data_IF_399265393287
#
_entry.id   IF_399265393287
#
_cell.length_a   1.000
_cell.length_b   1.000
_cell.length_c   1.000
_cell.angle_alpha   90.00
_cell.angle_beta   90.00
_cell.angle_gamma   90.00
#
_symmetry.space_group_name_H-M   'P 1'
#
loop_
_entity.id
_entity.type
_entity.pdbx_description
1 polymer ?
#
# COMPACT_ATOMS: atom_id res chain seq x y z
N UNK A 1 28.79 1.31 -2.67
CA UNK A 1 27.74 2.12 -2.28
C UNK A 1 28.19 3.54 -1.34
N UNK A 2 28.18 4.68 -1.89
CA UNK A 2 28.50 6.29 -1.58
C UNK A 2 28.13 6.80 -1.82
N UNK A 3 27.04 6.69 -1.04
CA UNK A 3 25.68 8.21 -1.81
C UNK A 3 26.51 9.08 -0.13
N UNK A 4 26.73 10.08 -0.91
CA UNK A 4 26.61 11.52 0.04
C UNK A 4 25.88 11.27 1.41
N UNK A 5 26.20 10.49 2.26
CA UNK A 5 25.00 10.67 3.24
C UNK A 5 25.21 11.65 4.28
N UNK A 6 23.84 13.26 4.36
CA UNK A 6 24.46 14.12 5.03
C UNK A 6 24.79 13.68 5.80
N UNK A 7 25.37 14.28 6.68
CA UNK A 7 26.65 14.62 8.21
C UNK A 7 25.73 15.70 8.93
N UNK A 8 25.52 15.49 9.98
CA UNK A 8 25.11 16.68 11.19
C UNK A 8 26.44 16.96 11.53
N UNK A 9 27.06 18.53 11.22
CA UNK A 9 28.29 18.69 11.63
C UNK A 9 28.58 19.36 13.34
N UNK A 10 27.18 19.71 13.62
CA UNK A 10 27.19 20.08 15.06
C UNK A 10 25.67 20.14 15.44
N UNK A 11 25.49 20.24 16.38
CA UNK A 11 23.83 20.26 17.08
C UNK A 11 24.27 21.04 18.16
N UNK A 12 23.30 22.04 18.19
CA UNK A 12 23.06 23.38 19.74
C UNK A 12 21.56 22.89 20.57
N UNK A 13 21.81 22.95 21.65
CA UNK A 13 20.16 22.81 22.02
C UNK A 13 20.57 24.51 22.67
N UNK A 14 19.16 25.67 22.68
CA UNK A 14 18.80 26.67 22.94
C UNK A 14 17.68 26.81 23.80
N UNK A 15 17.51 26.65 25.33
CA UNK A 15 16.47 26.44 25.96
C UNK A 15 16.02 28.02 26.12
N UNK A 16 14.74 28.35 25.12
CA UNK A 16 14.26 29.62 25.06
C UNK A 16 13.03 29.42 26.29
N UNK A 17 12.55 28.84 26.82
CA UNK A 17 11.65 28.88 27.49
C UNK A 17 11.08 27.16 28.80
N UNK A 18 10.57 27.48 29.66
CA UNK A 18 10.74 26.24 30.58
C UNK A 18 9.87 25.48 29.75
N UNK A 19 8.95 25.12 28.63
CA UNK A 19 7.99 24.88 27.77
C UNK A 19 8.74 24.57 26.12
N UNK A 20 9.55 25.50 25.85
CA UNK A 20 10.35 25.61 24.43
C UNK A 20 11.53 25.40 24.44
N UNK A 21 11.87 24.41 23.47
CA UNK A 21 13.48 24.11 23.38
C UNK A 21 13.65 24.75 21.78
N UNK A 22 14.91 25.85 21.41
CA UNK A 22 15.29 25.50 20.12
C UNK A 22 16.39 24.51 19.75
N UNK A 23 16.86 23.61 18.52
CA UNK A 23 17.77 22.81 18.22
C UNK A 23 17.95 23.22 17.26
N UNK A 24 19.49 24.14 16.85
CA UNK A 24 19.62 24.22 16.21
C UNK A 24 20.61 23.17 15.16
N UNK A 25 20.21 22.35 13.91
CA UNK A 25 20.94 21.94 13.26
C UNK A 25 21.95 22.11 12.47
N UNK A 26 23.02 21.92 12.14
CA UNK A 26 23.98 22.25 10.72
C UNK A 26 24.46 21.14 10.32
N UNK A 27 23.83 20.63 8.99
CA UNK A 27 23.75 19.94 8.49
C UNK A 27 24.61 20.08 6.84
N UNK A 28 25.60 18.76 6.71
CA UNK A 28 26.30 19.11 5.26
C UNK A 28 25.49 18.08 4.73
N UNK A 29 24.73 18.26 3.43
CA UNK A 29 23.97 17.82 2.45
C UNK A 29 24.79 17.23 1.60
N UNK A 30 26.58 16.80 1.46
CA UNK A 30 26.90 16.68 0.62
C UNK A 30 26.75 17.09 -0.68
N UNK A 31 27.65 16.75 -1.96
CA UNK A 31 27.69 16.51 -3.21
C UNK A 31 26.37 16.00 -3.72
N UNK A 32 25.77 17.02 -5.09
CA UNK A 32 24.72 16.57 -5.83
C UNK A 32 25.31 15.58 -6.89
N UNK A 33 24.43 13.94 -6.82
CA UNK A 33 25.09 13.21 -8.19
C UNK A 33 23.51 13.47 -8.73
N UNK A 34 23.85 13.29 -10.42
CA UNK A 34 23.09 13.35 -11.30
C UNK A 34 23.11 12.06 -11.69
N UNK A 35 21.96 11.57 -12.30
CA UNK A 35 21.58 10.17 -13.49
C UNK A 35 22.01 10.41 -14.89
N UNK A 36 23.45 9.43 -14.57
CA UNK A 36 24.17 9.31 -15.97
C UNK A 36 23.32 8.03 -17.15
N UNK A 37 22.42 7.05 -16.69
CA UNK A 37 22.24 5.94 -17.16
C UNK A 37 21.66 5.26 -16.46
N UNK A 38 20.54 4.98 -17.27
CA UNK A 38 19.38 3.65 -16.19
C UNK A 38 19.12 2.55 -16.93
N UNK A 39 19.48 1.22 -16.69
CA UNK A 39 19.14 0.52 -17.24
C UNK A 39 18.55 -0.98 -16.55
N UNK A 40 18.18 -1.25 -17.16
CA UNK A 40 16.88 -2.85 -16.31
C UNK A 40 17.78 -3.63 -17.49
N UNK A 41 17.67 -4.94 -16.46
CA UNK A 41 18.49 -6.06 -16.43
C UNK A 41 17.36 -7.26 -16.11
N UNK A 42 17.23 -8.37 -16.76
CA UNK A 42 16.18 -9.10 -16.76
C UNK A 42 14.91 -9.12 -16.91
N UNK A 43 14.40 -8.33 -17.36
CA UNK A 43 13.07 -7.81 -17.91
C UNK A 43 12.93 -8.64 -19.30
N UNK A 44 11.92 -9.93 -19.29
CA UNK A 44 11.28 -10.50 -20.24
C UNK A 44 10.13 -10.22 -20.41
N UNK A 45 9.22 -9.98 -19.83
CA UNK A 45 7.87 -9.79 -19.97
C UNK A 45 7.04 -8.37 -20.49
N UNK A 46 8.36 -7.44 -20.28
CA UNK A 46 8.00 -5.92 -20.85
C UNK A 46 9.64 -5.23 -21.16
N UNK A 47 9.07 -4.39 -22.27
CA UNK A 47 9.85 -3.87 -22.78
C UNK A 47 11.18 -3.08 -21.81
N UNK A 48 12.00 -2.66 -22.13
CA UNK A 48 13.15 -1.41 -21.18
C UNK A 48 12.35 -0.42 -21.22
N UNK A 49 11.77 0.57 -22.71
CA UNK A 49 11.72 1.39 -23.13
C UNK A 49 9.58 1.82 -22.52
N UNK A 50 9.00 0.67 -22.34
CA UNK A 50 7.96 0.79 -20.94
C UNK A 50 7.99 0.68 -19.75
N UNK A 51 9.50 0.20 -19.35
CA UNK A 51 9.64 0.46 -18.03
C UNK A 51 10.28 1.32 -17.34
N UNK A 52 10.72 2.39 -18.66
CA UNK A 52 11.60 3.47 -18.54
C UNK A 52 10.76 4.81 -18.46
N UNK A 53 9.38 4.16 -19.33
CA UNK A 53 8.34 5.06 -19.10
C UNK A 53 7.40 5.33 -18.34
N UNK A 54 7.36 3.86 -17.41
CA UNK A 54 6.71 3.57 -16.04
C UNK A 54 7.51 4.67 -14.91
N UNK A 55 8.85 4.23 -14.87
CA UNK A 55 10.01 4.17 -14.09
C UNK A 55 9.91 6.21 -13.39
N UNK A 56 9.59 6.70 -14.85
CA UNK A 56 9.49 8.17 -15.08
C UNK A 56 10.90 8.81 -14.39
N UNK A 57 11.86 8.76 -14.54
CA UNK A 57 13.05 8.88 -14.24
C UNK A 57 13.84 9.13 -15.39
N UNK A 58 14.62 10.04 -15.64
CA UNK A 58 15.53 10.58 -16.66
C UNK A 58 16.80 10.93 -16.97
N UNK A 59 17.55 10.50 -17.67
CA UNK A 59 19.04 10.87 -17.41
C UNK A 59 19.04 12.42 -17.34
N UNK A 60 20.34 12.72 -16.79
CA UNK A 60 20.58 14.07 -16.18
C UNK A 60 19.33 14.94 -15.18
N UNK A 61 18.80 14.01 -14.59
CA UNK A 61 18.06 14.40 -13.30
C UNK A 61 18.95 14.13 -11.98
N UNK A 62 18.51 14.95 -11.01
CA UNK A 62 19.39 14.78 -9.85
C UNK A 62 19.14 13.80 -9.25
N UNK A 63 20.34 12.85 -8.56
CA UNK A 63 19.67 11.43 -8.02
C UNK A 63 18.80 11.31 -7.14
N UNK A 64 17.28 10.48 -6.53
CA UNK A 64 16.95 10.71 -5.78
C UNK A 64 16.37 9.66 -5.59
N UNK A 65 17.63 8.72 -4.53
CA UNK A 65 16.94 6.90 -4.14
C UNK A 65 15.94 7.37 -3.29
N UNK A 66 14.68 7.91 -3.03
CA UNK A 66 13.74 8.14 -2.05
C UNK A 66 12.54 7.80 -3.60
N UNK A 67 12.71 9.27 -4.42
CA UNK A 67 11.48 9.19 -5.60
C UNK A 67 12.09 7.36 -6.41
N UNK A 68 13.37 7.32 -6.70
CA UNK A 68 13.99 5.98 -6.73
C UNK A 68 12.34 4.74 -6.06
N UNK A 69 13.17 4.17 -5.71
CA UNK A 69 12.08 3.05 -4.14
C UNK A 69 10.65 3.48 -4.54
N UNK A 70 10.15 4.86 -4.11
CA UNK A 70 8.61 4.48 -4.92
C UNK A 70 8.31 4.74 -6.18
N UNK A 71 9.29 5.00 -6.84
CA UNK A 71 8.63 4.95 -8.60
C UNK A 71 8.99 3.23 -8.75
N UNK A 72 9.88 2.79 -8.45
CA UNK A 72 9.93 1.12 -8.48
C UNK A 72 8.99 0.26 -7.29
N UNK A 73 8.67 0.59 -6.21
CA UNK A 73 7.88 -0.28 -5.39
C UNK A 73 6.37 -0.09 -4.57
N UNK A 74 6.67 1.19 -4.38
CA UNK A 74 5.61 2.60 -3.59
C UNK A 74 4.31 2.94 -4.31
N UNK A 75 4.37 3.52 -5.20
CA UNK A 75 3.66 4.57 -5.65
C UNK A 75 2.79 3.32 -6.71
N UNK A 76 1.36 3.75 -6.55
CA UNK A 76 0.33 3.05 -7.35
C UNK A 76 0.79 2.35 -8.65
N UNK A 77 1.26 3.43 -9.70
CA UNK A 77 1.83 3.42 -10.92
C UNK A 77 2.95 2.81 -10.61
N UNK A 78 3.96 2.21 -9.77
CA UNK A 78 5.23 1.49 -10.02
C UNK A 78 6.01 0.43 -10.63
N UNK A 79 6.57 0.56 -10.89
CA UNK A 79 6.88 -0.67 -12.08
C UNK A 79 6.54 -1.99 -11.03
N UNK A 80 6.85 -2.28 -10.12
CA UNK A 80 6.29 -3.52 -9.27
C UNK A 80 5.11 -3.69 -9.46
N UNK A 81 4.41 -3.24 -9.61
CA UNK A 81 2.87 -3.28 -9.69
C UNK A 81 2.09 -3.36 -11.38
N UNK A 82 3.05 -2.86 -12.02
CA UNK A 82 2.72 -3.70 -13.26
C UNK A 82 3.00 -5.57 -13.25
N UNK A 83 4.16 -6.00 -12.57
CA UNK A 83 4.32 -7.07 -12.54
C UNK A 83 3.16 -7.84 -12.02
N UNK A 84 2.78 -7.39 -10.37
CA UNK A 84 1.80 -7.69 -9.75
C UNK A 84 0.44 -8.17 -10.04
N UNK A 85 0.18 -6.78 -11.20
CA UNK A 85 -0.98 -6.76 -11.66
C UNK A 85 -1.01 -7.67 -12.25
N UNK A 86 -0.63 -8.55 -13.17
CA UNK A 86 0.09 -9.88 -14.32
C UNK A 86 0.30 -11.04 -13.45
N UNK A 87 0.28 -10.81 -12.02
CA UNK A 87 0.06 -12.66 -11.49
C UNK A 87 1.65 -12.58 -10.95
N UNK A 88 2.79 -12.23 -11.59
CA UNK A 88 3.94 -12.01 -11.47
C UNK A 88 4.80 -11.80 -9.36
N UNK A 89 3.92 -12.80 -8.31
CA UNK A 89 4.24 -12.12 -7.43
C UNK A 89 5.38 -12.13 -6.40
N UNK A 90 6.13 -13.04 -6.81
CA UNK A 90 7.62 -13.40 -6.80
C UNK A 90 8.45 -12.04 -7.38
N UNK A 91 8.14 -11.23 -8.18
CA UNK A 91 8.49 -10.10 -8.60
C UNK A 91 9.48 -9.46 -7.77
N UNK A 92 10.42 -8.99 -7.91
CA UNK A 92 11.70 -8.60 -7.06
C UNK A 92 12.89 -7.21 -8.35
N UNK A 93 12.88 -6.50 -8.06
CA UNK A 93 13.49 -5.23 -8.29
C UNK A 93 14.34 -4.78 -7.72
N UNK A 94 16.01 -5.16 -8.12
CA UNK A 94 17.24 -4.24 -7.05
C UNK A 94 17.68 -3.58 -7.76
N UNK A 95 17.62 -1.98 -7.62
CA UNK A 95 18.66 -0.80 -8.16
C UNK A 95 20.28 -0.93 -7.65
N UNK A 96 20.77 -1.29 -8.25
CA UNK A 96 22.47 -1.25 -8.18
C UNK A 96 22.90 0.19 -9.02
N UNK A 97 24.06 0.45 -7.85
CA UNK A 97 24.71 1.34 -8.22
C UNK A 97 26.37 0.77 -9.45
N UNK A 98 26.16 0.99 -10.12
CA UNK A 98 27.49 0.98 -11.49
C UNK A 98 28.26 1.50 -11.71
N UNK A 99 28.11 2.48 -11.94
CA UNK A 99 29.35 4.00 -11.67
C UNK A 99 29.21 4.73 -11.42
N UNK A 100 29.61 5.37 -10.41
CA UNK A 100 30.00 6.57 -9.80
C UNK A 100 31.14 7.35 -9.84
N UNK A 101 31.10 8.22 -11.01
CA UNK A 101 31.83 9.46 -11.72
C UNK A 101 32.05 10.35 -11.67
N UNK A 102 32.24 11.24 -11.52
CA UNK A 102 32.29 12.89 -11.85
C UNK A 102 30.67 13.47 -11.48
N UNK A 103 30.51 13.12 -10.43
CA UNK A 103 29.33 13.79 -9.88
C UNK A 103 27.98 13.13 -10.42
N UNK A 104 28.23 11.81 -11.22
CA UNK A 104 27.47 10.90 -12.27
C UNK A 104 27.17 9.61 -11.05
N UNK A 105 26.03 9.11 -11.61
CA UNK A 105 25.79 7.44 -10.96
C UNK A 105 24.97 7.13 -12.49
N UNK A 106 25.61 5.66 -12.60
CA UNK A 106 24.51 5.06 -13.61
C UNK A 106 24.11 3.91 -13.00
N UNK A 107 22.44 3.59 -12.88
CA UNK A 107 21.71 2.91 -12.27
C UNK A 107 21.68 1.60 -13.30
N UNK A 108 21.81 0.48 -12.62
CA UNK A 108 21.35 -0.88 -13.29
C UNK A 108 20.15 -1.82 -12.08
N UNK A 109 19.16 -1.83 -13.08
CA UNK A 109 18.23 -2.25 -12.00
C UNK A 109 17.73 -3.80 -12.14
N UNK A 110 17.88 -4.50 -11.66
CA UNK A 110 17.81 -6.19 -11.37
C UNK A 110 16.91 -6.56 -11.32
N UNK A 111 15.86 -7.18 -12.47
CA UNK A 111 14.44 -7.63 -12.20
C UNK A 111 14.77 -9.20 -12.11
N UNK A 112 14.04 -9.89 -11.24
CA UNK A 112 13.96 -11.44 -11.03
C UNK A 112 12.26 -11.37 -10.87
N UNK A 113 11.70 -11.65 -12.58
CA UNK A 113 10.51 -11.88 -12.37
C UNK A 113 9.66 -12.49 -11.87
N UNK A 114 10.28 -13.90 -11.97
CA UNK A 114 9.66 -15.37 -10.83
C UNK A 114 8.56 -15.83 -12.30
N UNK A 115 7.94 -16.71 -11.67
CA UNK A 115 6.77 -17.59 -12.13
C UNK A 115 5.64 -16.84 -11.80
N UNK A 116 4.31 -16.64 -12.50
CA UNK A 116 2.84 -16.24 -12.53
C UNK A 116 2.41 -16.61 -11.12
N UNK A 117 1.68 -16.17 -10.34
CA UNK A 117 0.68 -17.09 -9.15
C UNK A 117 -0.41 -17.09 -9.71
N UNK A 118 -1.32 -18.23 -9.48
CA UNK A 118 -2.25 -18.35 -9.28
C UNK A 118 -2.74 -18.55 -8.08
N UNK A 119 -4.41 -17.46 -7.39
CA UNK A 119 -4.97 -18.07 -6.35
C UNK A 119 -5.85 -19.31 -6.15
N UNK A 120 -4.90 -19.79 -5.37
CA UNK A 120 -5.43 -21.16 -4.74
C UNK A 120 -6.68 -20.85 -3.62
N UNK A 121 -7.11 -20.25 -2.70
CA UNK A 121 -7.99 -20.35 -1.71
C UNK A 121 -7.93 -19.09 -1.29
N UNK A 122 -9.12 -18.71 -1.13
CA UNK A 122 -9.41 -17.29 -0.18
C UNK A 122 -10.23 -18.04 1.27
N UNK A 123 -9.60 -16.79 2.29
CA UNK A 123 -9.43 -17.48 3.66
C UNK A 123 -10.05 -16.04 3.75
N UNK A 124 -11.38 -16.15 4.73
CA UNK A 124 -12.00 -14.36 5.30
C UNK A 124 -12.21 -14.90 6.93
N UNK A 125 -11.52 -14.13 7.75
CA UNK A 125 -11.91 -13.85 9.23
C UNK A 125 -12.48 -13.11 9.81
N UNK A 126 -13.00 -12.64 10.36
CA UNK A 126 -13.78 -11.93 11.50
C UNK A 126 -14.72 -11.57 10.42
N UNK A 127 -15.82 -12.40 10.13
CA UNK A 127 -17.02 -11.44 9.52
C UNK A 127 -18.47 -12.07 9.89
N UNK A 128 -18.36 -11.90 11.92
CA UNK A 128 -19.05 -12.21 12.24
C UNK A 128 -20.30 -12.12 12.63
N UNK A 129 -20.82 -10.88 11.99
CA UNK A 129 -22.32 -10.46 11.73
C UNK A 129 -22.83 -10.55 10.31
N UNK A 130 -21.92 -11.24 9.40
CA UNK A 130 -22.59 -11.40 8.15
C UNK A 130 -22.15 -12.45 7.11
N UNK A 131 -23.03 -12.99 6.71
CA UNK A 131 -23.18 -14.54 5.83
C UNK A 131 -21.24 -14.49 4.98
N UNK A 132 -20.61 -14.88 5.14
CA UNK A 132 -19.71 -15.45 4.34
C UNK A 132 -19.74 -15.35 2.67
N UNK A 133 -20.84 -16.10 2.35
CA UNK A 133 -21.38 -15.81 0.79
C UNK A 133 -21.62 -14.33 0.53
N UNK A 134 -22.21 -13.28 1.42
CA UNK A 134 -22.02 -11.77 0.89
C UNK A 134 -20.44 -11.67 1.05
N UNK A 135 -20.30 -11.55 1.23
CA UNK A 135 -18.65 -11.46 1.58
C UNK A 135 -17.70 -11.92 0.21
N UNK A 136 -17.77 -12.78 0.13
CA UNK A 136 -17.25 -13.62 -1.17
C UNK A 136 -17.80 -13.37 -2.49
N UNK A 137 -19.12 -12.99 -2.42
CA UNK A 137 -19.65 -12.64 -3.40
C UNK A 137 -18.78 -11.03 -4.17
N UNK A 138 -18.87 -9.98 -3.44
CA UNK A 138 -17.93 -8.72 -3.39
C UNK A 138 -16.63 -8.90 -3.87
N UNK A 139 -15.51 -9.49 -3.75
CA UNK A 139 -14.73 -10.05 -3.72
C UNK A 139 -14.06 -10.48 -5.53
N UNK A 140 -12.68 -9.31 -6.24
CA UNK A 140 -12.50 -9.30 -7.54
C UNK A 140 -11.37 -10.49 -7.14
N UNK A 141 -10.89 -11.42 -5.74
CA UNK A 141 -10.46 -11.87 -6.33
C UNK A 141 -11.46 -13.45 -6.38
N UNK A 142 -10.68 -14.22 -7.15
CA UNK A 142 -11.13 -15.66 -7.14
C UNK A 142 -10.61 -16.40 -7.42
N UNK A 143 -10.46 -17.89 -6.05
CA UNK A 143 -9.83 -19.06 -6.65
C UNK A 143 -9.37 -19.01 -8.14
N UNK A 144 -8.56 -19.42 -9.02
CA UNK A 144 -8.29 -20.20 -10.51
C UNK A 144 -7.84 -18.84 -10.98
N UNK A 145 -8.07 -17.60 -10.58
CA UNK A 145 -7.73 -16.61 -11.15
C UNK A 145 -6.20 -16.60 -11.20
N UNK A 146 -5.24 -15.34 -12.32
CA UNK A 146 -3.94 -14.86 -11.69
C UNK A 146 -4.48 -13.58 -10.34
N UNK A 147 -3.17 -13.99 -9.68
CA UNK A 147 -3.28 -13.12 -9.01
C UNK A 147 -3.00 -11.25 -9.72
N UNK A 148 -3.44 -10.70 -8.88
CA UNK A 148 -3.78 -9.33 -9.02
C UNK A 148 -3.98 -8.56 -8.04
N UNK A 149 -2.81 -7.64 -7.58
CA UNK A 149 -3.01 -6.37 -6.52
C UNK A 149 -3.55 -5.42 -6.60
N UNK A 150 -4.36 -5.41 -7.93
CA UNK A 150 -5.29 -3.91 -8.32
C UNK A 150 -6.88 -4.77 -7.69
N UNK A 151 -6.73 -6.22 -8.36
CA UNK A 151 -7.89 -6.39 -7.65
C UNK A 151 -8.33 -7.20 -6.21
N UNK A 152 -7.17 -7.20 -5.79
CA UNK A 152 -6.90 -7.11 -4.41
C UNK A 152 -7.19 -6.01 -3.83
N UNK A 153 -6.82 -4.99 -4.19
CA UNK A 153 -7.17 -3.72 -3.90
C UNK A 153 -8.56 -3.40 -3.98
N UNK A 154 -8.96 -3.33 -4.82
CA UNK A 154 -10.70 -3.07 -5.32
C UNK A 154 -11.34 -4.28 -4.32
N UNK A 155 -11.05 -5.31 -4.11
CA UNK A 155 -11.65 -6.03 -3.20
C UNK A 155 -12.10 -5.49 -1.60
N UNK A 156 -10.97 -4.71 -1.61
CA UNK A 156 -10.63 -3.76 0.32
C UNK A 156 -12.22 -2.63 0.22
N UNK A 157 -11.48 -2.05 -1.06
CA UNK A 157 -12.84 -0.94 -0.83
C UNK A 157 -13.99 -1.51 -1.57
N UNK A 158 -14.48 -2.17 -2.26
CA UNK A 158 -15.98 -2.77 -2.15
C UNK A 158 -16.19 -3.28 -0.92
N UNK A 159 -15.52 -4.56 -0.01
CA UNK A 159 -15.78 -4.54 1.37
C UNK A 159 -15.87 -3.52 2.32
N UNK A 160 -15.17 -1.88 1.83
CA UNK A 160 -15.85 -0.93 3.04
C UNK A 160 -16.48 -0.64 2.58
N UNK A 161 -17.05 0.08 1.14
CA UNK A 161 -18.30 0.68 0.97
C UNK A 161 -19.74 -0.03 1.62
N UNK A 162 -19.46 -1.42 1.46
CA UNK A 162 -20.48 -2.30 2.58
C UNK A 162 -20.88 -1.56 3.88
N UNK A 163 -20.02 -1.06 4.29
CA UNK A 163 -20.24 -0.29 5.56
C UNK A 163 -20.15 -1.21 7.05
N UNK A 164 -19.89 -2.63 6.73
CA UNK A 164 -20.63 -3.70 7.62
C UNK A 164 -18.75 -4.16 8.26
N UNK A 165 -17.75 -3.41 7.90
CA UNK A 165 -16.52 -3.66 8.33
C UNK A 165 -15.38 -2.46 8.77
N UNK A 166 -15.09 -2.60 9.30
CA UNK A 166 -13.88 -1.23 9.62
C UNK A 166 -12.71 -0.87 8.68
N UNK A 167 -12.57 -0.08 7.81
CA UNK A 167 -11.95 0.17 6.70
C UNK A 167 -10.32 0.05 6.78
N UNK A 168 -9.99 0.33 8.32
CA UNK A 168 -8.75 0.90 8.98
C UNK A 168 -8.17 -0.34 9.17
N UNK A 169 -9.16 -1.61 9.63
CA UNK A 169 -8.63 -2.70 9.95
C UNK A 169 -8.49 -4.06 8.80
N UNK A 170 -9.09 -4.09 7.89
CA UNK A 170 -8.70 -4.64 6.75
C UNK A 170 -7.46 -4.76 6.03
N UNK A 171 -7.03 -5.67 6.20
CA UNK A 171 -5.86 -6.26 5.80
C UNK A 171 -5.83 -7.50 4.93
N UNK A 172 -5.78 -7.19 3.38
CA UNK A 172 -5.08 -8.85 3.17
C UNK A 172 -4.30 -9.00 2.80
N UNK A 173 -3.67 -10.38 3.21
CA UNK A 173 -2.52 -11.07 3.60
C UNK A 173 -2.39 -11.82 2.54
N UNK A 174 -1.59 -12.17 0.99
CA UNK A 174 -1.15 -12.81 0.42
C UNK A 174 -0.23 -13.76 1.45
N UNK A 175 -0.39 -14.79 1.09
CA UNK A 175 0.44 -16.43 1.49
C UNK A 175 1.10 -17.10 0.27
N UNK A 176 2.06 -16.19 -0.19
CA UNK A 176 2.39 -16.74 -1.39
C UNK A 176 2.88 -18.68 -1.19
N UNK A 177 3.34 -19.67 -2.07
CA UNK A 177 3.48 -20.84 -1.94
C UNK A 177 4.55 -21.03 -3.66
N UNK A 178 5.88 -21.15 -3.39
CA UNK A 178 6.60 -20.28 -4.44
C UNK A 178 6.84 -21.93 -5.41
N UNK A 179 6.59 -22.96 -4.69
CA UNK A 179 6.93 -24.61 -5.03
C UNK A 179 5.79 -24.79 -6.42
N UNK A 180 5.01 -24.23 -5.29
CA UNK A 180 3.16 -24.69 -6.65
C UNK A 180 3.02 -23.69 -7.60
N UNK A 181 3.59 -22.40 -7.14
CA UNK A 181 3.09 -21.47 -8.22
C UNK A 181 1.83 -20.59 -8.02
N UNK A 182 1.08 -20.65 -6.63
CA UNK A 182 0.02 -20.25 -6.06
C UNK A 182 0.07 -19.32 -5.06
N UNK A 183 -1.09 -19.06 -4.54
CA UNK A 183 -1.03 -17.80 -3.48
C UNK A 183 -2.45 -18.26 -3.11
N UNK A 184 -2.72 -18.10 -1.79
CA UNK A 184 -3.63 -18.25 -0.47
C UNK A 184 -4.02 -17.00 -0.60
N UNK A 185 -5.22 -15.99 -0.40
CA UNK A 185 -5.46 -14.85 0.27
C UNK A 185 -6.00 -14.99 1.25
N UNK A 186 -5.54 -13.98 2.63
CA UNK A 186 -6.47 -14.04 3.78
C UNK A 186 -6.76 -12.26 3.79
N UNK A 187 -8.36 -12.37 3.95
CA UNK A 187 -8.79 -11.35 4.04
C UNK A 187 -9.17 -11.28 6.08
N UNK A 188 -8.38 -10.62 6.85
CA UNK A 188 -8.70 -9.84 7.96
C UNK A 188 -10.01 -9.11 8.15
N UNK A 189 -11.19 -8.99 8.58
CA UNK A 189 -12.27 -8.51 8.40
C UNK A 189 -12.40 -8.13 10.26
N UNK A 190 -12.99 -6.91 10.51
CA UNK A 190 -13.69 -6.79 11.73
C UNK A 190 -14.97 -5.66 11.61
N UNK A 191 -15.50 -6.60 11.86
CA UNK A 191 -17.12 -6.83 11.88
C UNK A 191 -17.49 -4.90 12.64
N UNK A 192 -17.85 -4.14 11.70
CA UNK A 192 -18.62 -2.92 12.91
C UNK A 192 -19.87 -2.91 13.05
N UNK A 193 -19.62 -2.50 14.46
CA UNK A 193 -21.66 -2.32 15.16
C UNK A 193 -21.92 -0.70 14.18
N UNK A 194 -23.05 -1.29 13.44
CA UNK A 194 -23.98 0.25 13.00
C UNK A 194 -25.22 0.32 13.59
N UNK A 195 -25.01 -0.01 14.20
CA UNK A 195 -26.33 -0.27 15.11
C UNK A 195 -26.17 1.41 16.04
N UNK A 196 -27.34 2.03 15.81
CA UNK A 196 -27.30 3.35 16.46
C UNK A 196 -28.85 3.78 17.47
N UNK A 197 -28.61 4.57 18.45
CA UNK A 197 -29.32 4.89 19.40
C UNK A 197 -29.66 6.44 19.25
N UNK A 198 -30.65 6.99 19.20
CA UNK A 198 -30.70 8.30 18.91
C UNK A 198 -31.35 8.82 20.42
N UNK A 199 -31.35 10.23 20.93
CA UNK A 199 -32.26 10.45 21.83
C UNK A 199 -32.27 12.22 21.04
N UNK A 200 -33.43 12.29 20.88
CA UNK A 200 -33.76 13.88 20.89
C UNK A 200 -34.69 14.50 21.81
N UNK A 201 -34.95 15.34 22.32
CA UNK A 201 -35.41 16.40 23.22
C UNK A 201 -35.79 17.62 22.50
N UNK A 202 -37.11 18.11 22.64
CA UNK A 202 -37.08 19.52 22.13
C UNK A 202 -38.24 20.13 22.97
N UNK A 203 -38.37 21.75 23.37
CA UNK A 203 -39.47 22.44 23.84
C UNK A 203 -40.04 22.59 22.32
N UNK A 204 -41.27 22.59 22.65
CA UNK A 204 -42.20 23.41 21.88
C UNK A 204 -43.45 23.93 22.19
N UNK A 205 -44.01 24.48 21.68
CA UNK A 205 -45.47 25.50 21.90
C UNK A 205 -46.83 24.31 22.59
N UNK A 206 -46.49 22.86 22.81
CA UNK A 206 -47.20 22.06 22.79
C UNK A 206 -46.62 21.22 24.59
N UNK A 207 -45.31 21.65 24.57
CA UNK A 207 -44.67 21.42 25.79
C UNK A 207 -43.27 20.73 25.45
N UNK A 208 -42.90 19.59 26.36
CA UNK A 208 -41.31 18.88 26.06
C UNK A 208 -41.96 17.50 24.95
N UNK A 209 -41.08 17.33 23.98
CA UNK A 209 -41.31 16.49 23.17
C UNK A 209 -40.32 15.62 23.39
N UNK A 210 -39.96 14.13 23.80
CA UNK A 210 -38.79 13.35 23.70
C UNK A 210 -39.43 12.42 22.44
N UNK A 211 -37.97 12.04 21.38
CA UNK A 211 -37.66 11.08 20.73
C UNK A 211 -36.68 10.30 21.08
N UNK A 212 -37.01 8.63 20.71
CA UNK A 212 -36.08 7.72 21.08
C UNK A 212 -36.02 6.98 19.45
N UNK A 213 -35.02 6.97 19.30
CA UNK A 213 -34.96 5.77 17.89
C UNK A 213 -33.80 5.20 18.20
N UNK A 214 -34.15 4.01 17.37
CA UNK A 214 -33.47 2.55 17.51
C UNK A 214 -33.43 1.96 16.22
N UNK A 215 -32.01 2.31 15.39
CA UNK A 215 -31.86 1.96 14.34
C UNK A 215 -30.93 0.52 14.16
N UNK A 216 -31.58 -0.60 13.79
CA UNK A 216 -30.37 -1.95 14.37
C UNK A 216 -30.32 -1.71 12.44
N UNK A 217 -28.67 -2.57 12.11
CA UNK A 217 -28.57 -2.52 10.99
C UNK A 217 -28.15 -3.88 10.70
N UNK A 218 -28.39 -4.77 9.64
CA UNK A 218 -28.39 -6.48 9.54
C UNK A 218 -28.82 -7.07 10.62
N UNK A 219 -30.14 -6.61 11.01
CA UNK A 219 -31.16 -7.13 12.26
C UNK A 219 -31.42 -8.64 11.49
N UNK A 220 -31.05 -9.95 12.17
CA UNK A 220 -31.42 -11.14 11.78
C UNK A 220 -32.35 -12.11 12.62
N UNK A 221 -33.69 -12.27 13.03
CA UNK A 221 -34.20 -13.39 13.93
C UNK A 221 -33.50 -14.65 14.40
N UNK A 222 -32.46 -15.14 13.07
CA UNK A 222 -32.60 -16.45 13.05
C UNK A 222 -30.85 -17.09 13.67
N UNK A 223 -30.99 -15.20 14.39
CA UNK A 223 -29.18 -15.59 15.04
C UNK A 223 -29.61 -15.80 16.92
N UNK A 224 -30.78 -15.44 17.25
CA UNK A 224 -31.34 -16.24 18.47
C UNK A 224 -31.55 -17.64 18.76
#
# INVERSE_FOLDING_TARGET
MVIATPYCLSDSVANFNEKKVDIFLKVDEGEKYYLKDIRFVGNTQYSTDYLMAVLGMKPGEVYNQKKLNERLSTDEDAVSNVYFNNGYLFFNADPVEVDVANDSISLEIRIQEGPQATINRIIINGNDRLYEDIVRRELRTKPGMLFSREDLMRSVRELAQMGHFDPENMNPVPLPDPENGTVDIEYNLVSKANDQIEFSAGWGQTGVIGKLSLKFTNFSMKNF
#
